data_IF_578556103959
#
_entry.id   IF_578556103959
#
_cell.length_a   1.000
_cell.length_b   1.000
_cell.length_c   1.000
_cell.angle_alpha   90.00
_cell.angle_beta   90.00
_cell.angle_gamma   90.00
#
_symmetry.space_group_name_H-M   'P 1'
#
loop_
_entity.id
_entity.type
_entity.pdbx_description
1 polymer ?
#
# COMPACT_ATOMS: atom_id res chain seq x y z
N UNK A 1 4.56 -10.64 7.21
CA UNK A 1 4.09 -11.09 5.60
C UNK A 1 5.19 -10.72 4.61
N UNK A 2 5.76 -9.57 4.46
CA UNK A 2 6.77 -9.15 3.53
C UNK A 2 8.63 -9.64 3.58
N UNK A 3 8.36 -9.61 5.31
CA UNK A 3 9.38 -10.67 5.43
C UNK A 3 9.66 -12.25 4.78
N UNK A 4 8.77 -12.78 4.32
CA UNK A 4 8.21 -13.79 4.18
C UNK A 4 8.03 -14.34 2.67
N UNK A 5 8.49 -13.26 1.70
CA UNK A 5 7.85 -12.26 0.32
C UNK A 5 8.74 -13.88 -0.68
N UNK A 6 9.67 -14.75 -0.39
CA UNK A 6 10.02 -15.89 -1.23
C UNK A 6 9.32 -16.82 -1.02
N UNK A 7 8.39 -17.31 -0.02
CA UNK A 7 7.53 -18.40 -0.17
C UNK A 7 5.98 -17.65 -0.09
N UNK A 8 5.34 -16.62 -0.11
CA UNK A 8 4.38 -15.82 -0.33
C UNK A 8 4.28 -14.98 -1.81
N UNK A 9 5.18 -15.01 -2.09
CA UNK A 9 5.56 -13.81 -3.33
C UNK A 9 4.65 -12.34 -2.94
N UNK A 10 4.21 -12.20 -1.95
CA UNK A 10 4.08 -10.87 -1.15
C UNK A 10 5.14 -9.68 -0.77
N UNK A 11 5.76 -9.21 -2.23
CA UNK A 11 6.53 -8.00 -1.87
C UNK A 11 6.03 -6.91 -1.14
N UNK A 12 6.54 -5.74 -0.42
CA UNK A 12 6.04 -4.69 0.08
C UNK A 12 5.21 -3.93 -1.00
N UNK A 13 5.46 -4.02 -2.03
CA UNK A 13 4.85 -3.16 -3.11
C UNK A 13 3.52 -3.86 -3.53
N UNK A 14 3.60 -4.82 -3.64
CA UNK A 14 1.88 -6.05 -3.46
C UNK A 14 1.28 -5.85 -2.27
N UNK A 15 2.06 -5.80 -0.88
CA UNK A 15 1.16 -5.60 -0.34
C UNK A 15 0.90 -3.73 0.10
N UNK A 16 1.40 -2.81 -0.55
CA UNK A 16 1.05 -1.84 -1.02
C UNK A 16 -0.51 -1.52 -2.60
N UNK A 17 -0.10 -2.01 -2.97
CA UNK A 17 -1.31 -2.22 -3.97
C UNK A 17 -2.74 -2.72 -3.63
N UNK A 18 -2.49 -3.61 -2.41
CA UNK A 18 -3.82 -4.30 -1.94
C UNK A 18 -4.11 -3.39 -0.70
N UNK A 19 -3.12 -3.20 0.18
CA UNK A 19 -3.90 -2.04 1.60
C UNK A 19 -3.87 -0.66 1.13
N UNK A 20 -3.18 -0.01 0.15
CA UNK A 20 -3.45 1.61 -0.43
C UNK A 20 -5.02 1.99 -0.10
N UNK A 21 -5.81 1.13 -1.30
CA UNK A 21 -6.97 1.28 -1.36
C UNK A 21 -8.05 1.16 -0.23
N UNK A 22 -7.62 -0.24 0.81
CA UNK A 22 -8.86 -0.59 1.42
C UNK A 22 -8.36 0.28 2.60
N UNK A 23 -7.18 1.07 2.85
CA UNK A 23 -7.01 1.43 4.07
C UNK A 23 -7.08 3.01 4.20
N UNK A 24 -7.19 3.78 2.82
CA UNK A 24 -7.22 5.11 2.48
C UNK A 24 -8.31 5.28 1.07
N UNK A 25 -9.84 4.65 1.53
CA UNK A 25 -10.55 4.93 0.67
C UNK A 25 -10.83 6.46 0.50
N UNK A 26 -11.36 6.97 -0.83
CA UNK A 26 -11.60 8.42 -0.95
C UNK A 26 -13.14 8.56 -0.37
N UNK A 27 -13.51 9.28 0.08
CA UNK A 27 -15.18 9.70 0.26
C UNK A 27 -15.76 9.63 -0.98
N UNK A 28 -14.88 10.39 -2.10
CA UNK A 28 -15.76 10.56 -3.40
C UNK A 28 -15.13 9.53 -4.57
N UNK A 29 -16.11 9.00 -5.49
CA UNK A 29 -15.84 8.06 -6.57
C UNK A 29 -15.19 9.18 -7.25
N UNK A 30 -14.79 10.07 -7.47
CA UNK A 30 -14.07 11.31 -8.74
C UNK A 30 -12.66 10.22 -9.49
N UNK A 31 -12.37 10.52 -11.19
CA UNK A 31 -11.55 10.36 -11.44
C UNK A 31 -10.28 10.87 -11.01
N UNK A 32 -10.26 12.12 -10.52
CA UNK A 32 -9.16 12.89 -9.54
C UNK A 32 -9.26 12.11 -8.33
N UNK A 33 -9.86 11.31 -7.45
CA UNK A 33 -9.56 10.37 -6.23
C UNK A 33 -8.87 8.74 -7.20
N UNK A 34 -9.21 8.44 -7.90
CA UNK A 34 -8.60 7.26 -8.99
C UNK A 34 -6.87 7.81 -8.78
N UNK A 35 -6.58 8.81 -8.88
CA UNK A 35 -4.95 9.36 -9.79
C UNK A 35 -4.31 9.13 -8.35
N UNK A 36 -5.13 9.49 -7.19
CA UNK A 36 -3.98 9.35 -6.00
C UNK A 36 -4.18 8.14 -5.62
N UNK A 37 -4.57 7.11 -6.52
CA UNK A 37 -4.18 5.50 -6.02
C UNK A 37 -2.66 4.95 -6.22
N UNK A 38 -2.00 5.43 -6.93
CA UNK A 38 -0.28 5.36 -6.88
C UNK A 38 0.19 5.59 -5.34
N UNK A 39 -0.40 7.04 -4.86
CA UNK A 39 0.21 7.70 -3.69
C UNK A 39 -0.48 6.91 -2.35
N UNK A 40 -1.97 6.47 -2.48
CA UNK A 40 -1.89 5.39 -1.46
C UNK A 40 -1.18 4.02 -1.17
N UNK A 41 -0.46 3.66 -2.60
CA UNK A 41 0.14 2.10 -2.36
C UNK A 41 1.36 3.09 -1.81
N UNK A 42 1.89 3.71 -2.17
CA UNK A 42 3.22 4.90 -1.65
C UNK A 42 3.27 4.82 -0.47
N UNK A 43 2.63 5.86 0.11
CA UNK A 43 2.10 5.56 1.66
C UNK A 43 2.12 4.72 2.54
N UNK A 44 1.58 3.10 2.19
CA UNK A 44 1.49 1.51 2.59
C UNK A 44 2.90 1.28 2.32
N UNK A 45 3.46 1.29 1.74
CA UNK A 45 5.37 0.76 1.55
C UNK A 45 6.07 1.62 2.10
N UNK A 46 5.80 2.63 2.26
CA UNK A 46 6.96 3.36 3.16
C UNK A 46 6.48 3.17 4.63
N UNK A 47 5.24 2.85 5.48
CA UNK A 47 4.58 2.54 6.14
C UNK A 47 5.04 1.14 6.77
N UNK A 48 5.37 0.02 5.58
CA UNK A 48 5.67 -0.99 6.29
C UNK A 48 7.55 -1.43 6.30
N UNK A 49 7.94 -0.33 5.19
CA UNK A 49 9.86 -0.40 5.58
C UNK A 49 9.93 0.20 6.63
N UNK A 50 9.38 1.11 7.50
CA UNK A 50 9.72 1.65 8.49
C UNK A 50 9.15 0.96 9.95
N UNK A 51 8.37 0.32 9.81
CA UNK A 51 7.75 -0.25 10.85
C UNK A 51 9.02 -1.02 12.17
N UNK A 52 9.92 -1.24 11.89
CA UNK A 52 10.86 -1.54 12.75
C UNK A 52 11.83 -0.30 13.44
N UNK A 53 11.46 0.82 12.88
CA UNK A 53 12.43 2.41 12.93
C UNK A 53 11.85 3.21 14.49
N UNK A 54 10.49 2.26 14.39
CA UNK A 54 10.07 3.23 15.62
C UNK A 54 10.30 2.52 17.21
#
# INVERSE_FOLDING_TARGET
VSTHSESNMMTVSNLGVIFGPTLMRSQEETVAAMMNIKFQNIVVEILIENFEKA
#
